data_IF_684698445485
#
_entry.id   IF_684698445485
#
_cell.length_a   1.000
_cell.length_b   1.000
_cell.length_c   1.000
_cell.angle_alpha   90.00
_cell.angle_beta   90.00
_cell.angle_gamma   90.00
#
_symmetry.space_group_name_H-M   'P 1'
#
loop_
_entity.id
_entity.type
_entity.pdbx_description
1 polymer ?
#
# COMPACT_ATOMS: atom_id res chain seq x y z
N UNK A 1 8.97 16.52 -26.62
CA UNK A 1 9.44 17.49 -25.87
C UNK A 1 10.72 16.39 -25.62
N UNK A 2 11.78 17.24 -25.42
CA UNK A 2 13.20 16.75 -25.32
C UNK A 2 13.60 17.52 -24.36
N UNK A 3 14.03 16.59 -23.09
CA UNK A 3 14.68 17.37 -22.03
C UNK A 3 15.64 18.60 -22.03
N UNK A 4 15.54 19.20 -21.32
CA UNK A 4 16.54 20.54 -21.49
C UNK A 4 17.77 20.59 -21.45
N UNK A 5 18.41 19.00 -20.56
CA UNK A 5 19.51 18.57 -20.46
C UNK A 5 19.69 17.00 -20.31
N UNK A 6 20.33 16.35 -20.96
CA UNK A 6 20.55 15.28 -20.90
C UNK A 6 21.29 14.74 -19.63
N UNK A 7 21.29 14.08 -18.50
CA UNK A 7 22.23 13.57 -17.59
C UNK A 7 22.58 12.19 -17.91
N UNK A 8 23.81 12.08 -17.37
CA UNK A 8 23.89 10.52 -17.33
C UNK A 8 24.40 10.11 -15.87
N UNK A 9 22.96 9.11 -15.12
CA UNK A 9 23.81 8.90 -13.67
C UNK A 9 24.78 7.57 -13.72
N UNK A 10 25.37 7.95 -12.64
CA UNK A 10 26.08 6.54 -12.39
C UNK A 10 25.36 5.42 -11.75
N UNK A 11 25.67 4.85 -11.30
CA UNK A 11 25.11 3.45 -10.10
C UNK A 11 26.07 3.07 -9.25
N UNK A 12 25.72 3.32 -7.74
CA UNK A 12 26.43 2.40 -6.69
C UNK A 12 25.94 1.26 -6.86
N UNK A 13 26.99 -0.04 -6.62
CA UNK A 13 27.23 -1.16 -6.54
C UNK A 13 28.10 -1.57 -5.33
N UNK A 14 28.49 -2.55 -5.04
CA UNK A 14 29.18 -3.50 -4.40
C UNK A 14 30.36 -4.06 -5.26
N UNK A 15 31.35 -4.44 -4.20
CA UNK A 15 32.29 -5.15 -5.47
C UNK A 15 32.22 -6.59 -5.37
N UNK A 16 33.21 -7.51 -5.85
CA UNK A 16 32.45 -9.00 -5.77
C UNK A 16 32.85 -9.61 -4.38
N UNK A 17 34.42 -9.03 -3.86
CA UNK A 17 34.44 -8.73 -1.91
C UNK A 17 33.31 -8.65 -1.35
N UNK A 18 33.13 -7.78 -1.43
CA UNK A 18 31.43 -7.43 -0.92
C UNK A 18 30.58 -7.93 -1.09
N UNK A 19 30.15 -8.36 -2.37
CA UNK A 19 28.99 -9.27 -2.65
C UNK A 19 29.09 -10.37 -1.49
N UNK A 20 30.13 -10.70 -1.91
CA UNK A 20 30.56 -12.11 -0.95
C UNK A 20 30.91 -12.15 0.69
N UNK A 21 31.07 -11.15 1.50
CA UNK A 21 30.65 -10.48 2.35
C UNK A 21 28.76 -10.74 2.98
N UNK A 22 28.64 -9.86 2.22
CA UNK A 22 27.03 -9.93 2.19
C UNK A 22 26.26 -10.80 1.85
N UNK A 23 26.16 -11.78 1.37
CA UNK A 23 25.64 -13.36 1.07
C UNK A 23 26.00 -14.14 2.41
N UNK A 24 27.14 -13.93 2.74
CA UNK A 24 27.14 -14.70 4.39
C UNK A 24 25.99 -13.98 5.38
N UNK A 25 25.71 -13.33 5.07
CA UNK A 25 24.30 -12.49 6.38
C UNK A 25 23.32 -13.36 5.94
N UNK A 26 22.76 -14.27 4.78
CA UNK A 26 21.71 -14.27 4.02
C UNK A 26 22.15 -15.80 3.96
N UNK A 27 22.90 -16.60 3.89
CA UNK A 27 22.82 -17.93 3.57
C UNK A 27 22.38 -18.95 4.34
N UNK A 28 21.62 -20.07 4.70
CA UNK A 28 21.35 -21.18 5.60
C UNK A 28 20.23 -20.08 7.24
N UNK A 29 19.88 -18.89 6.79
CA UNK A 29 19.04 -18.02 7.55
C UNK A 29 17.46 -18.42 6.95
N UNK A 30 16.67 -18.13 8.05
CA UNK A 30 14.93 -17.83 7.94
C UNK A 30 15.10 -16.57 7.90
N UNK A 31 14.99 -16.06 6.62
CA UNK A 31 14.26 -14.97 6.43
C UNK A 31 12.89 -14.11 5.52
N UNK A 32 12.96 -12.63 5.72
CA UNK A 32 11.79 -12.50 4.99
C UNK A 32 12.44 -10.74 4.18
N UNK A 33 11.68 -10.86 2.78
CA UNK A 33 11.97 -9.50 2.10
C UNK A 33 10.93 -8.81 2.21
N UNK A 34 11.39 -7.07 2.74
CA UNK A 34 10.14 -5.91 2.17
C UNK A 34 10.24 -5.61 1.47
N UNK A 35 9.53 -5.70 0.36
CA UNK A 35 9.75 -4.56 -1.19
C UNK A 35 8.73 -3.64 -0.58
N UNK A 36 9.57 -2.14 -0.87
CA UNK A 36 8.85 -1.03 -1.21
C UNK A 36 9.14 0.08 -2.28
N UNK A 37 8.54 0.80 -2.36
CA UNK A 37 8.66 1.81 -3.73
C UNK A 37 10.65 2.36 -3.80
N UNK A 38 10.77 2.14 -4.76
CA UNK A 38 11.77 2.04 -5.13
C UNK A 38 12.75 0.76 -4.88
N UNK A 39 12.38 -0.05 -4.61
CA UNK A 39 13.32 -1.29 -4.56
C UNK A 39 13.94 -2.28 -5.59
N UNK A 40 13.64 -1.47 -6.79
CA UNK A 40 14.26 -1.65 -8.14
C UNK A 40 13.37 -2.53 -9.14
N UNK A 41 14.21 -3.47 -9.84
CA UNK A 41 14.07 -4.35 -11.05
C UNK A 41 12.97 -5.62 -10.21
N UNK A 42 11.38 -5.71 -10.72
CA UNK A 42 10.77 -6.77 -9.83
C UNK A 42 11.55 -7.78 -10.49
N UNK A 43 12.22 -8.26 -11.17
CA UNK A 43 12.97 -9.86 -11.71
C UNK A 43 13.58 -9.90 -11.09
N UNK A 44 14.33 -8.81 -10.19
CA UNK A 44 15.95 -8.91 -9.79
C UNK A 44 15.51 -9.15 -8.12
N UNK A 45 14.22 -9.16 -7.78
CA UNK A 45 13.54 -9.02 -6.10
C UNK A 45 13.11 -10.22 -6.67
N UNK A 46 12.99 -10.84 -7.55
CA UNK A 46 12.19 -12.28 -7.94
C UNK A 46 13.23 -13.23 -7.45
N UNK A 47 14.24 -13.43 -8.42
CA UNK A 47 15.44 -13.94 -8.80
C UNK A 47 16.02 -14.10 -7.24
N UNK A 48 15.94 -13.19 -6.57
CA UNK A 48 16.95 -13.10 -5.03
C UNK A 48 16.20 -13.67 -4.48
N UNK A 49 14.70 -13.87 -4.08
CA UNK A 49 13.41 -14.44 -3.25
C UNK A 49 13.47 -15.55 -3.50
N UNK A 50 13.93 -16.08 -5.11
CA UNK A 50 13.38 -17.49 -5.39
C UNK A 50 15.11 -18.08 -4.77
N UNK A 51 15.69 -17.56 -4.93
CA UNK A 51 17.34 -17.97 -4.39
C UNK A 51 18.07 -18.21 -2.78
N UNK A 52 16.72 -17.21 -2.24
CA UNK A 52 16.99 -17.57 -0.69
C UNK A 52 15.67 -17.92 0.08
N UNK A 53 14.75 -18.54 -1.03
CA UNK A 53 13.65 -19.22 -0.18
C UNK A 53 13.07 -18.39 0.36
N UNK A 54 13.00 -16.99 0.77
CA UNK A 54 12.28 -16.03 1.56
C UNK A 54 10.96 -15.39 0.48
N UNK A 55 9.72 -15.23 1.35
CA UNK A 55 9.09 -14.49 0.99
C UNK A 55 8.98 -12.88 0.64
N UNK A 56 8.53 -12.48 0.00
CA UNK A 56 8.61 -10.62 -0.72
C UNK A 56 6.68 -10.32 0.34
N UNK A 57 7.53 -9.49 1.06
CA UNK A 57 5.90 -8.49 1.54
C UNK A 57 6.05 -7.74 1.20
N UNK A 58 5.14 -7.32 -0.01
CA UNK A 58 5.25 -6.53 -0.82
C UNK A 58 4.56 -5.46 -1.07
N UNK A 59 4.61 -4.38 -0.72
CA UNK A 59 4.05 -2.93 -0.60
C UNK A 59 3.28 -2.67 -2.22
N UNK A 60 1.89 -1.70 -1.91
CA UNK A 60 1.08 -2.05 -2.96
C UNK A 60 1.82 -0.96 -4.20
N UNK A 61 2.95 -0.08 -3.66
CA UNK A 61 3.60 0.99 -4.50
C UNK A 61 5.06 0.14 -4.72
N UNK A 62 5.54 -1.33 -4.53
CA UNK A 62 6.56 -1.62 -4.85
C UNK A 62 6.68 -2.66 -6.12
N UNK A 63 5.52 -2.29 -6.73
CA UNK A 63 5.43 -2.99 -8.09
C UNK A 63 5.68 -4.78 -8.14
N UNK A 64 5.95 -5.22 -6.76
CA UNK A 64 6.60 -6.83 -6.69
C UNK A 64 4.92 -7.57 -6.53
N UNK A 65 3.76 -6.91 -6.18
CA UNK A 65 2.71 -7.92 -5.66
C UNK A 65 2.84 -8.72 -6.72
N UNK A 66 2.74 -9.22 -8.26
CA UNK A 66 2.32 -9.79 -9.06
C UNK A 66 3.85 -11.12 -9.32
N UNK A 67 5.11 -11.02 -8.39
CA UNK A 67 5.56 -11.92 -8.56
C UNK A 67 5.30 -13.60 -7.50
N UNK A 68 5.60 -14.35 -7.98
CA UNK A 68 5.16 -15.98 -7.42
C UNK A 68 5.58 -15.98 -6.05
N UNK A 69 6.68 -15.28 -5.68
CA UNK A 69 7.13 -15.35 -4.38
C UNK A 69 6.33 -13.83 -2.91
N UNK A 70 5.57 -13.10 -4.01
CA UNK A 70 5.11 -11.79 -2.88
C UNK A 70 3.84 -12.56 -1.97
N UNK A 71 3.46 -11.89 -1.14
CA UNK A 71 2.60 -11.83 -0.03
C UNK A 71 2.40 -10.37 0.00
N UNK A 72 1.00 -10.32 -0.34
CA UNK A 72 0.25 -9.15 -0.55
C UNK A 72 -0.37 -8.87 1.06
N UNK A 73 -1.44 -9.60 1.15
CA UNK A 73 -2.21 -9.43 2.57
C UNK A 73 -1.69 -9.43 3.75
N UNK A 74 0.07 -9.13 3.85
CA UNK A 74 1.23 -9.95 5.07
C UNK A 74 0.30 -9.36 5.98
N UNK A 75 0.02 -7.88 6.01
CA UNK A 75 -0.81 -6.96 7.19
C UNK A 75 -1.88 -8.01 8.07
N UNK A 76 -2.45 -8.76 7.46
CA UNK A 76 -3.65 -9.82 8.16
C UNK A 76 -3.18 -10.87 8.40
N UNK A 77 -1.98 -11.38 7.68
CA UNK A 77 -1.30 -12.79 7.55
C UNK A 77 -0.92 -12.38 9.55
N UNK A 78 0.32 -11.26 9.63
CA UNK A 78 0.84 -11.13 10.73
C UNK A 78 0.14 -10.63 12.08
N UNK A 79 -1.22 -10.41 12.23
CA UNK A 79 -1.85 -10.03 12.97
C UNK A 79 -2.77 -11.81 13.47
N UNK A 80 -2.78 -12.69 12.39
CA UNK A 80 -3.11 -14.01 12.87
C UNK A 80 -1.55 -14.70 13.88
N UNK A 81 -1.87 -14.95 15.20
CA UNK A 81 -1.00 -15.06 16.33
C UNK A 81 -0.31 -16.68 16.08
N UNK A 82 -1.48 -17.34 15.53
CA UNK A 82 -0.82 -18.89 15.24
C UNK A 82 0.03 -19.12 14.32
N UNK A 83 -0.36 -18.25 13.13
CA UNK A 83 0.48 -18.01 11.71
C UNK A 83 2.22 -17.70 12.49
N UNK A 84 1.98 -16.16 12.77
CA UNK A 84 3.41 -15.66 12.53
C UNK A 84 4.51 -15.55 13.91
N UNK A 85 4.00 -17.20 15.10
CA UNK A 85 4.58 -17.42 15.80
C UNK A 85 5.72 -18.72 14.91
N UNK A 86 5.40 -19.05 14.24
CA UNK A 86 5.87 -20.11 13.61
C UNK A 86 7.00 -19.36 12.46
N UNK A 87 6.73 -18.07 12.01
CA UNK A 87 7.36 -17.80 10.81
C UNK A 87 8.27 -16.54 11.58
N UNK A 88 8.69 -16.72 12.55
CA UNK A 88 10.01 -15.69 13.04
C UNK A 88 11.42 -15.87 12.14
N UNK A 89 11.48 -14.25 11.46
CA UNK A 89 12.66 -14.66 10.58
C UNK A 89 14.10 -13.87 11.86
N UNK A 90 14.84 -14.56 11.17
CA UNK A 90 16.43 -14.11 11.33
C UNK A 90 16.83 -13.12 11.14
N UNK A 91 17.07 -13.03 9.80
CA UNK A 91 16.95 -12.09 9.07
C UNK A 91 16.10 -11.08 8.24
N UNK A 92 15.98 -9.68 8.20
CA UNK A 92 15.05 -8.97 7.39
C UNK A 92 15.65 -8.33 6.42
N UNK A 93 15.42 -8.20 5.12
CA UNK A 93 16.18 -8.15 4.18
C UNK A 93 15.17 -6.63 3.82
N UNK A 94 15.23 -5.61 4.02
CA UNK A 94 14.77 -4.11 3.30
C UNK A 94 14.94 -3.73 2.63
N UNK A 95 14.04 -3.19 1.00
CA UNK A 95 14.52 -2.77 0.15
C UNK A 95 13.69 -1.99 -0.71
N UNK A 96 14.22 -0.44 -0.27
CA UNK A 96 13.37 0.70 -0.95
C UNK A 96 12.83 1.27 0.38
N UNK A 97 11.78 1.87 0.03
CA UNK A 97 11.01 2.65 1.34
C UNK A 97 10.12 1.61 2.00
N UNK A 98 9.88 1.92 3.31
CA UNK A 98 9.05 1.26 4.26
C UNK A 98 7.94 1.36 3.99
N UNK A 99 6.90 0.49 4.14
CA UNK A 99 5.61 0.07 4.22
C UNK A 99 4.68 1.03 5.42
N UNK A 100 3.49 0.83 4.65
CA UNK A 100 2.54 1.68 6.01
C UNK A 100 2.33 1.13 7.26
N UNK A 101 2.25 -0.03 6.75
CA UNK A 101 2.04 -0.74 7.94
C UNK A 101 2.77 -1.08 9.66
N UNK A 102 1.99 -0.81 10.55
CA UNK A 102 2.37 -0.69 12.03
C UNK A 102 2.56 -1.75 12.50
N UNK A 103 1.84 -2.71 11.91
CA UNK A 103 1.51 -4.39 12.31
C UNK A 103 2.87 -5.07 12.21
N UNK A 104 3.60 -4.80 10.71
CA UNK A 104 4.91 -5.04 9.73
C UNK A 104 5.80 -4.52 10.84
N UNK A 105 6.20 -3.35 11.37
CA UNK A 105 6.83 -2.26 11.71
C UNK A 105 7.38 -3.18 13.23
N UNK A 106 6.76 -4.03 14.07
CA UNK A 106 6.07 -4.33 15.80
C UNK A 106 6.03 -5.79 15.26
N UNK A 107 5.95 -6.72 14.73
CA UNK A 107 6.51 -7.64 14.19
C UNK A 107 7.67 -7.85 13.66
N UNK A 108 8.37 -7.08 12.71
CA UNK A 108 9.80 -6.77 12.63
C UNK A 108 10.60 -6.66 13.88
N UNK A 109 10.14 -5.33 14.59
CA UNK A 109 10.72 -5.22 16.02
C UNK A 109 11.17 -6.20 16.77
N UNK A 110 9.83 -6.66 17.26
CA UNK A 110 9.71 -8.02 18.47
C UNK A 110 10.40 -9.32 17.40
N UNK A 111 10.41 -9.66 16.62
CA UNK A 111 11.43 -10.82 15.92
C UNK A 111 12.72 -10.34 16.34
N UNK A 112 13.43 -9.58 16.82
CA UNK A 112 14.84 -9.38 16.65
C UNK A 112 15.61 -9.93 15.78
N UNK A 113 15.59 -10.23 14.63
CA UNK A 113 16.19 -10.37 13.50
C UNK A 113 17.19 -8.97 13.19
N UNK A 114 18.06 -9.79 12.90
CA UNK A 114 19.28 -8.94 11.81
C UNK A 114 18.68 -8.26 10.14
N UNK A 115 18.36 -6.79 11.04
CA UNK A 115 17.83 -6.61 9.93
C UNK A 115 18.79 -5.39 8.55
N UNK A 116 18.61 -5.52 7.73
CA UNK A 116 19.89 -5.32 6.22
C UNK A 116 18.96 -4.30 5.44
N UNK A 117 19.29 -3.05 5.62
CA UNK A 117 18.29 -2.33 4.42
C UNK A 117 19.35 -1.40 3.25
N UNK A 118 18.59 -1.80 2.39
CA UNK A 118 19.36 -1.84 0.86
C UNK A 118 18.74 -0.77 -0.02
N UNK A 119 19.51 0.76 -0.24
CA UNK A 119 18.99 1.59 -0.85
C UNK A 119 20.56 2.45 -1.76
N UNK A 120 19.64 3.10 -2.79
CA UNK A 120 20.68 3.75 -3.58
C UNK A 120 21.03 5.19 -2.78
N UNK A 121 20.26 5.33 -1.62
CA UNK A 121 20.54 6.88 -1.00
C UNK A 121 20.61 6.41 0.67
N UNK A 122 21.98 7.64 1.03
CA UNK A 122 22.37 7.64 2.22
C UNK A 122 21.38 7.70 3.22
N UNK A 123 20.24 8.45 3.07
CA UNK A 123 19.47 8.32 4.04
C UNK A 123 18.87 7.41 4.41
N UNK A 124 18.56 6.88 5.59
CA UNK A 124 18.13 5.61 6.34
C UNK A 124 16.71 5.96 6.27
N UNK A 125 15.78 5.34 6.27
CA UNK A 125 14.41 5.33 6.64
C UNK A 125 13.83 4.18 8.01
N UNK A 126 14.85 4.88 9.09
CA UNK A 126 14.48 4.21 10.10
C UNK A 126 13.80 4.69 11.14
N UNK A 127 12.57 4.94 11.53
CA UNK A 127 12.06 5.42 12.57
C UNK A 127 12.44 4.80 13.95
N UNK A 128 12.83 3.40 13.80
CA UNK A 128 12.63 2.84 15.55
C UNK A 128 14.29 2.74 15.19
N UNK A 129 14.80 2.91 14.45
CA UNK A 129 16.54 2.51 14.89
C UNK A 129 16.74 0.89 14.86
N UNK A 130 16.13 0.30 14.41
CA UNK A 130 16.15 -1.13 14.01
C UNK A 130 17.12 -1.57 13.26
N UNK A 131 17.56 -0.85 12.09
CA UNK A 131 18.58 -1.32 10.61
C UNK A 131 19.59 -1.86 11.45
N UNK A 132 20.09 -2.95 11.31
CA UNK A 132 21.35 -3.38 11.74
C UNK A 132 22.49 -2.80 11.19
N UNK A 133 22.66 -2.95 9.43
CA UNK A 133 23.30 -3.07 8.73
C UNK A 133 22.75 -1.72 7.36
N UNK A 134 23.12 -0.85 7.09
CA UNK A 134 22.40 0.42 5.70
C UNK A 134 24.14 -0.62 4.87
N UNK A 135 23.30 -0.61 3.72
CA UNK A 135 23.88 -0.94 2.10
C UNK A 135 23.59 -0.25 1.43
N UNK A 136 24.66 1.07 1.05
CA UNK A 136 24.37 2.10 -0.26
C UNK A 136 24.65 1.13 -1.28
N UNK A 137 23.80 1.08 -2.15
CA UNK A 137 23.82 -0.02 -3.95
C UNK A 137 22.09 0.47 -4.15
N UNK A 138 22.57 0.17 -5.51
CA UNK A 138 20.98 -0.02 -6.30
C UNK A 138 21.06 -1.32 -5.95
N UNK A 139 19.34 -1.12 -5.74
CA UNK A 139 18.46 -2.31 -5.25
C UNK A 139 18.96 -3.57 -6.45
N UNK A 140 18.57 -2.95 -7.49
CA UNK A 140 18.59 -4.54 -8.86
C UNK A 140 20.15 -4.87 -9.21
N UNK A 141 20.77 -3.93 -8.36
CA UNK A 141 22.70 -4.69 -9.02
C UNK A 141 22.52 -5.05 -7.31
N UNK A 142 22.19 -4.63 -6.67
CA UNK A 142 22.69 -5.59 -5.07
C UNK A 142 21.68 -7.01 -5.72
N UNK A 143 20.56 -7.23 -5.70
CA UNK A 143 20.14 -8.12 -5.63
C UNK A 143 20.46 -9.51 -6.83
N UNK A 144 20.85 -9.06 -7.75
CA UNK A 144 21.12 -10.07 -8.96
C UNK A 144 22.52 -10.34 -8.56
N UNK A 145 23.49 -9.38 -7.86
CA UNK A 145 24.97 -9.52 -7.50
C UNK A 145 24.66 -10.60 -6.44
N UNK A 146 23.83 -10.55 -5.16
CA UNK A 146 23.28 -11.52 -4.47
C UNK A 146 22.81 -12.86 -4.60
N UNK A 147 21.81 -12.90 -5.63
CA UNK A 147 21.02 -14.30 -6.08
C UNK A 147 22.09 -15.02 -6.90
N UNK A 148 23.36 -14.66 -7.78
CA UNK A 148 23.94 -15.36 -8.21
C UNK A 148 24.96 -16.37 -7.35
N UNK A 149 24.95 -15.68 -6.41
CA UNK A 149 26.29 -16.10 -5.15
C UNK A 149 25.13 -17.46 -4.09
N UNK A 150 24.32 -17.04 -4.48
CA UNK A 150 23.73 -18.09 -3.25
C UNK A 150 23.46 -19.69 -3.90
N UNK A 151 23.91 -20.65 -3.23
CA UNK A 151 24.26 -21.85 -3.80
C UNK A 151 22.62 -22.44 -3.66
N UNK A 152 21.82 -22.54 -2.48
CA UNK A 152 20.67 -23.50 -2.02
C UNK A 152 19.88 -22.57 -1.65
N UNK A 153 18.84 -22.47 -1.59
CA UNK A 153 17.57 -21.96 -0.98
C UNK A 153 17.34 -22.50 0.54
N UNK A 154 17.29 -21.35 1.67
CA UNK A 154 17.40 -21.87 2.96
C UNK A 154 16.52 -22.22 3.51
N UNK A 155 15.14 -21.52 3.17
CA UNK A 155 13.82 -22.69 3.38
C UNK A 155 12.54 -22.13 2.60
N UNK A 156 12.45 -23.23 1.77
CA UNK A 156 12.14 -23.32 0.65
C UNK A 156 10.05 -23.45 1.80
N UNK A 157 10.29 -24.09 2.17
CA UNK A 157 9.13 -24.29 3.10
C UNK A 157 8.27 -23.54 4.21
N UNK A 158 9.10 -21.78 4.13
CA UNK A 158 9.08 -20.95 4.68
C UNK A 158 8.32 -20.35 3.46
N UNK A 159 8.68 -20.27 2.24
CA UNK A 159 9.03 -19.05 1.32
C UNK A 159 7.08 -19.81 1.30
N UNK A 160 7.12 -20.92 0.68
CA UNK A 160 5.85 -22.05 0.58
C UNK A 160 4.22 -21.75 1.34
N UNK A 161 4.78 -21.57 3.02
CA UNK A 161 3.53 -21.48 3.94
C UNK A 161 3.03 -19.88 3.86
N UNK A 162 3.71 -18.85 3.65
CA UNK A 162 3.67 -17.67 3.48
C UNK A 162 2.92 -17.23 2.04
N UNK A 163 3.14 -18.10 0.80
CA UNK A 163 3.01 -17.70 -0.63
C UNK A 163 0.71 -18.50 -0.24
N UNK A 164 0.72 -19.15 0.40
CA UNK A 164 -0.39 -20.42 0.59
C UNK A 164 -1.12 -19.75 1.64
N UNK A 165 -0.73 -19.03 2.64
CA UNK A 165 -1.31 -17.73 3.60
C UNK A 165 -2.07 -17.00 2.92
N UNK A 166 -0.81 -16.39 2.02
CA UNK A 166 -1.42 -15.13 1.57
C UNK A 166 -2.89 -15.65 -0.16
N UNK A 167 -2.44 -16.78 -0.41
CA UNK A 167 -3.38 -17.33 -1.46
C UNK A 167 -5.06 -17.15 -0.76
N UNK A 168 -4.97 -17.80 0.49
CA UNK A 168 -6.21 -18.21 0.99
C UNK A 168 -6.91 -16.78 2.10
N UNK A 169 -6.10 -16.00 2.39
CA UNK A 169 -6.57 -14.75 2.81
C UNK A 169 -6.94 -13.79 1.21
N UNK A 170 -6.66 -13.87 0.05
CA UNK A 170 -6.96 -13.24 -1.25
C UNK A 170 -8.33 -14.38 -1.64
N UNK A 171 -8.45 -15.25 -1.19
CA UNK A 171 -9.28 -15.77 -1.43
C UNK A 171 -10.74 -15.19 -0.82
N UNK A 172 -10.35 -15.59 0.19
CA UNK A 172 -11.12 -15.25 1.97
C UNK A 172 -12.19 -13.94 1.71
N UNK A 173 -10.82 -12.94 1.14
CA UNK A 173 -11.57 -11.70 1.17
C UNK A 173 -12.19 -10.85 -0.40
N UNK A 174 -11.78 -11.88 -1.16
CA UNK A 174 -12.82 -11.65 -2.63
C UNK A 174 -14.31 -12.32 -2.41
N UNK A 175 -14.32 -13.73 -1.50
CA UNK A 175 -15.35 -13.96 -1.23
C UNK A 175 -16.25 -13.35 -0.79
N UNK A 176 -16.02 -12.75 0.35
CA UNK A 176 -16.41 -11.96 1.30
C UNK A 176 -17.16 -10.40 1.18
N UNK A 177 -16.40 -10.27 0.02
CA UNK A 177 -16.62 -8.94 -0.97
C UNK A 177 -17.63 -9.10 -1.68
N UNK A 178 -18.11 -10.76 -2.32
CA UNK A 178 -19.02 -10.88 -3.52
C UNK A 178 -20.06 -11.21 -2.69
N UNK A 179 -20.18 -11.54 -1.53
CA UNK A 179 -21.28 -12.00 -0.57
C UNK A 179 -21.54 -10.66 0.15
N UNK A 180 -21.52 -10.01 0.21
CA UNK A 180 -21.76 -8.66 1.37
C UNK A 180 -23.24 -8.00 0.10
N UNK A 181 -23.90 -8.11 0.61
CA UNK A 181 -25.19 -7.31 0.49
C UNK A 181 -25.50 -6.21 1.35
N UNK A 182 -24.06 -5.90 2.01
CA UNK A 182 -24.42 -4.20 3.14
C UNK A 182 -24.01 -3.17 2.34
N UNK A 183 -24.51 -2.17 2.68
CA UNK A 183 -23.78 -0.97 2.13
C UNK A 183 -22.33 -1.29 1.91
N UNK A 184 -21.60 -0.33 1.22
CA UNK A 184 -20.38 0.21 0.92
C UNK A 184 -19.33 0.32 2.19
N UNK A 185 -18.33 0.02 2.62
CA UNK A 185 -17.69 0.48 3.49
C UNK A 185 -16.13 0.40 2.83
N UNK A 186 -15.74 1.05 3.51
CA UNK A 186 -14.01 1.45 3.20
C UNK A 186 -12.96 0.60 2.11
N UNK A 187 -13.01 -0.20 3.03
CA UNK A 187 -12.24 -1.43 2.61
C UNK A 187 -12.96 -2.39 1.26
N UNK A 188 -13.96 -2.56 0.85
CA UNK A 188 -14.70 -2.90 -0.35
C UNK A 188 -14.63 -1.62 -1.30
N UNK A 189 -14.75 -0.49 -0.94
CA UNK A 189 -14.70 0.77 -2.22
C UNK A 189 -12.80 0.64 -2.54
N UNK A 190 -12.14 0.64 -1.80
CA UNK A 190 -10.81 0.11 -2.15
C UNK A 190 -10.46 -0.79 -3.16
N UNK A 191 -11.16 -2.07 -2.45
CA UNK A 191 -11.19 -3.39 -3.25
C UNK A 191 -11.80 -3.08 -4.90
N UNK A 192 -13.24 -2.67 -4.80
CA UNK A 192 -13.91 -2.51 -6.05
C UNK A 192 -12.68 -1.10 -7.23
N UNK A 193 -12.26 -0.33 -6.69
CA UNK A 193 -11.83 1.01 -7.13
C UNK A 193 -10.48 0.01 -8.21
N UNK A 194 -9.85 -0.31 -6.90
CA UNK A 194 -8.64 -0.98 -7.51
C UNK A 194 -8.93 -2.19 -9.00
N UNK A 195 -9.89 -2.55 -8.78
CA UNK A 195 -10.46 -3.74 -10.19
C UNK A 195 -11.07 -3.35 -10.66
N UNK A 196 -11.45 -2.14 -10.80
CA UNK A 196 -11.91 -1.18 -11.79
C UNK A 196 -10.51 -1.15 -12.87
N UNK A 197 -9.40 -0.85 -12.37
CA UNK A 197 -8.08 -0.29 -13.26
C UNK A 197 -7.48 -1.36 -14.02
N UNK A 198 -7.16 -1.11 -15.15
CA UNK A 198 -6.33 -2.06 -16.20
C UNK A 198 -4.67 -2.06 -16.22
N UNK A 199 -3.89 -2.42 -16.55
CA UNK A 199 -2.93 -2.62 -16.79
C UNK A 199 -1.68 -1.28 -17.73
N UNK A 200 -0.94 -0.33 -16.72
CA UNK A 200 -0.52 0.55 -16.83
C UNK A 200 -1.41 1.80 -16.34
N UNK A 201 -3.06 1.48 -15.98
CA UNK A 201 -3.36 2.59 -15.45
C UNK A 201 -2.69 3.10 -14.16
N UNK A 202 -3.16 4.55 -13.58
CA UNK A 202 -2.51 4.97 -12.18
C UNK A 202 -3.57 4.99 -10.97
N UNK A 203 -3.35 4.45 -10.20
CA UNK A 203 -3.84 4.99 -8.64
C UNK A 203 -2.69 5.35 -7.69
N UNK A 204 -3.50 6.40 -7.68
CA UNK A 204 -2.99 7.75 -6.65
C UNK A 204 -3.89 7.65 -4.84
N UNK A 205 -2.78 6.71 -4.20
CA UNK A 205 -3.94 6.33 -2.58
C UNK A 205 -3.33 7.56 -1.76
N UNK A 206 -4.85 8.26 -0.79
CA UNK A 206 -3.45 9.15 0.02
C UNK A 206 -3.33 8.24 1.25
N UNK A 207 -2.67 9.10 2.30
CA UNK A 207 -2.37 8.83 3.34
C UNK A 207 -4.41 8.81 4.28
N UNK A 208 -3.53 8.18 5.55
CA UNK A 208 -4.71 8.01 6.70
C UNK A 208 -5.27 6.65 6.57
N UNK A 209 -6.86 5.75 5.99
CA UNK A 209 -7.69 5.21 5.89
C UNK A 209 -7.31 4.23 4.45
N UNK A 210 -7.22 5.46 3.43
CA UNK A 210 -6.85 4.57 2.02
C UNK A 210 -5.77 4.36 1.28
N UNK A 211 -4.63 4.44 2.21
CA UNK A 211 -3.29 3.71 1.66
C UNK A 211 -3.94 2.24 2.47
N UNK A 212 -4.31 2.57 3.96
CA UNK A 212 -4.30 0.90 4.66
C UNK A 212 -5.41 0.03 4.21
N UNK A 213 -6.71 0.54 3.75
CA UNK A 213 -7.36 -0.57 3.06
C UNK A 213 -7.06 -0.73 1.93
N UNK A 214 -6.45 -0.22 1.23
CA UNK A 214 -5.57 -1.09 -0.29
C UNK A 214 -5.11 -2.25 0.28
N UNK A 215 -3.47 -1.31 1.39
CA UNK A 215 -2.30 -2.45 1.42
C UNK A 215 -3.23 -3.58 1.97
N UNK A 216 -4.23 -3.40 3.45
CA UNK A 216 -4.92 -5.05 3.58
C UNK A 216 -6.28 -5.52 2.95
N UNK A 217 -6.60 -4.91 2.19
CA UNK A 217 -7.73 -5.76 1.59
C UNK A 217 -7.57 -5.48 0.15
N UNK A 218 -7.35 -4.49 -0.70
CA UNK A 218 -7.47 -3.70 -2.28
C UNK A 218 -6.94 -5.07 -2.95
N UNK A 219 -5.91 -6.05 -2.53
CA UNK A 219 -5.35 -6.72 -3.56
C UNK A 219 -4.32 -6.29 -4.39
N UNK A 220 -3.92 -7.29 -5.30
CA UNK A 220 -2.58 -7.29 -6.47
C UNK A 220 -2.76 -6.17 -7.19
N UNK A 221 -1.53 -5.09 -6.66
CA UNK A 221 -1.74 -3.96 -7.43
C UNK A 221 -0.40 -4.14 -8.83
N UNK A 222 0.42 -5.30 -8.95
CA UNK A 222 1.41 -5.36 -9.82
C UNK A 222 1.61 -4.78 -11.25
N UNK A 223 -0.25 -4.84 -11.41
CA UNK A 223 -0.65 -3.96 -13.15
C UNK A 223 -0.52 -2.83 -13.24
N UNK A 224 -0.39 -2.19 -11.85
CA UNK A 224 -0.76 -0.39 -11.38
C UNK A 224 0.77 0.35 -11.43
N UNK A 225 0.70 1.51 -12.10
CA UNK A 225 0.91 2.21 -11.45
C UNK A 225 1.01 3.07 -10.33
N UNK A 226 1.50 2.82 -9.08
CA UNK A 226 0.74 3.37 -7.80
C UNK A 226 1.79 4.57 -7.15
N UNK A 227 0.66 5.23 -6.85
CA UNK A 227 1.48 6.46 -6.58
C UNK A 227 0.78 7.02 -5.04
N UNK A 228 1.54 7.70 -4.53
CA UNK A 228 1.02 8.77 -3.27
C UNK A 228 2.06 9.49 -2.78
N UNK A 229 1.74 10.51 -1.46
CA UNK A 229 2.62 11.25 -1.24
C UNK A 229 3.34 10.52 -0.13
N UNK A 230 3.98 10.04 0.27
CA UNK A 230 4.83 9.24 1.05
C UNK A 230 5.95 10.25 1.40
N UNK A 231 6.56 10.56 2.39
CA UNK A 231 7.82 11.22 3.37
C UNK A 231 6.82 12.66 4.34
N UNK A 232 6.21 13.35 3.82
CA UNK A 232 5.17 14.25 4.88
C UNK A 232 3.93 13.62 4.15
N UNK A 233 3.37 13.13 5.21
CA UNK A 233 2.08 11.87 4.95
C UNK A 233 1.19 12.99 5.32
N UNK A 234 0.51 14.28 4.58
CA UNK A 234 -0.20 15.43 5.02
C UNK A 234 -1.52 14.61 3.86
N UNK A 235 -2.63 15.65 4.24
CA UNK A 235 -3.87 15.75 3.59
C UNK A 235 -3.96 17.01 2.26
N UNK A 236 -2.80 17.58 2.51
CA UNK A 236 -2.76 18.38 1.56
C UNK A 236 -2.01 18.01 0.09
N UNK A 237 -2.15 18.88 -1.46
CA UNK A 237 -1.60 18.27 -2.28
C UNK A 237 -1.96 16.94 -2.54
N UNK A 238 -3.21 16.54 -2.16
CA UNK A 238 -3.61 14.92 -2.85
C UNK A 238 -4.08 15.11 -3.98
N UNK A 239 -4.98 16.20 -4.29
CA UNK A 239 -6.00 15.78 -5.81
C UNK A 239 -4.86 16.62 -6.52
N UNK A 240 -3.85 17.73 -6.42
CA UNK A 240 -3.06 18.60 -6.65
C UNK A 240 -1.80 17.26 -7.82
N UNK A 241 -1.73 16.89 -6.61
CA UNK A 241 -0.41 15.68 -7.35
C UNK A 241 -1.20 14.57 -8.08
N UNK A 242 -2.65 13.60 -7.73
CA UNK A 242 -3.07 13.17 -8.20
C UNK A 242 -3.46 13.90 -9.88
N UNK A 243 -3.70 15.23 -10.25
CA UNK A 243 -4.09 15.49 -11.55
C UNK A 243 -2.35 15.76 -12.28
N UNK A 244 -1.31 15.82 -11.33
CA UNK A 244 -0.20 15.82 -11.85
C UNK A 244 0.26 14.59 -12.54
N UNK A 245 -0.05 13.78 -12.17
CA UNK A 245 0.57 12.33 -12.21
C UNK A 245 -0.80 12.14 -13.64
N UNK A 246 -2.18 12.17 -14.15
CA UNK A 246 -2.65 11.88 -14.71
C UNK A 246 -2.97 12.91 -16.31
N UNK A 247 -2.02 14.22 -16.30
CA UNK A 247 -1.14 15.30 -16.99
C UNK A 247 -0.21 14.35 -17.41
N UNK A 248 0.70 14.23 -17.03
CA UNK A 248 1.85 13.49 -17.04
C UNK A 248 2.11 12.57 -17.69
N UNK A 249 1.25 11.13 -17.26
CA UNK A 249 1.09 9.80 -18.02
C UNK A 249 0.28 9.83 -18.92
N UNK A 250 -0.85 10.64 -18.94
CA UNK A 250 -2.20 10.75 -19.98
C UNK A 250 -2.58 9.05 -19.78
N UNK A 251 -2.40 8.37 -18.95
CA UNK A 251 -3.57 7.45 -18.55
C UNK A 251 -4.43 8.05 -17.55
N UNK A 252 -5.26 6.43 -17.77
CA UNK A 252 -6.39 6.89 -16.58
C UNK A 252 -5.93 6.76 -15.53
N UNK A 253 -6.44 7.90 -14.55
CA UNK A 253 -6.07 7.76 -13.22
C UNK A 253 -6.87 7.82 -12.27
N UNK A 254 -7.04 6.65 -11.05
CA UNK A 254 -8.34 6.77 -9.66
C UNK A 254 -7.20 7.33 -9.09
N UNK A 255 -7.66 8.33 -7.85
CA UNK A 255 -7.30 8.52 -6.70
C UNK A 255 -8.25 8.09 -5.04
N UNK A 256 -7.73 7.41 -4.63
CA UNK A 256 -8.77 6.95 -3.03
C UNK A 256 -8.05 7.45 -2.30
N UNK A 257 -9.22 8.57 -1.67
CA UNK A 257 -8.88 9.60 -0.67
C UNK A 257 -10.18 9.75 0.44
N UNK A 258 -9.94 9.79 1.85
CA UNK A 258 -11.29 10.14 2.39
C UNK A 258 -11.22 11.98 2.25
N UNK A 259 -12.33 11.78 3.16
CA UNK A 259 -13.24 13.61 2.68
C UNK A 259 -12.40 14.75 3.33
N UNK A 260 -11.97 14.25 4.47
CA UNK A 260 -10.73 15.64 4.91
C UNK A 260 -9.68 16.12 4.21
N UNK A 261 -9.67 14.71 3.38
CA UNK A 261 -8.14 15.10 2.30
C UNK A 261 -8.49 15.29 0.95
N UNK A 262 -10.14 15.63 0.86
CA UNK A 262 -10.83 16.21 -0.41
C UNK A 262 -11.31 17.36 0.55
N UNK A 263 -11.34 17.86 1.30
CA UNK A 263 -11.96 19.03 1.85
C UNK A 263 -10.72 20.34 1.51
N UNK A 264 -9.21 19.61 2.03
CA UNK A 264 -8.26 20.12 2.37
C UNK A 264 -7.89 20.90 0.79
N UNK A 265 -7.66 19.88 -0.17
CA UNK A 265 -7.26 20.00 -1.47
C UNK A 265 -8.34 20.71 -2.21
N UNK A 266 -9.76 20.50 -1.52
CA UNK A 266 -10.69 20.66 -3.30
C UNK A 266 -10.42 22.06 -4.50
N UNK A 267 -9.43 23.16 -3.71
CA UNK A 267 -9.34 24.28 -4.36
C UNK A 267 -8.50 23.83 -5.80
N UNK A 268 -8.06 22.38 -5.62
CA UNK A 268 -7.04 21.83 -6.76
C UNK A 268 -7.89 21.15 -7.95
N UNK A 269 -9.37 21.42 -7.57
CA UNK A 269 -10.16 20.58 -8.48
C UNK A 269 -10.47 21.94 -10.01
N UNK A 270 -10.22 23.17 -9.58
CA UNK A 270 -10.11 24.21 -11.11
C UNK A 270 -9.05 23.62 -11.80
N UNK A 271 -8.07 23.37 -11.59
CA UNK A 271 -7.44 22.89 -12.43
C UNK A 271 -7.54 21.47 -13.64
N UNK A 272 -8.71 20.98 -13.14
CA UNK A 272 -9.30 19.99 -13.81
C UNK A 272 -10.35 20.52 -15.47
N UNK A 273 -11.19 22.14 -14.38
CA UNK A 273 -11.70 22.60 -15.82
C UNK A 273 -10.95 22.74 -17.07
N UNK A 274 -11.31 22.86 -18.20
CA UNK A 274 -11.01 22.22 -19.46
C UNK A 274 -9.49 21.41 -19.48
N UNK A 275 -9.49 20.65 -18.88
CA UNK A 275 -8.08 19.67 -19.12
C UNK A 275 -9.08 18.42 -19.74
N UNK A 276 -8.79 17.74 -20.87
CA UNK A 276 -8.91 16.38 -21.28
C UNK A 276 -8.02 15.63 -20.43
N UNK A 277 -8.17 15.03 -19.00
CA UNK A 277 -7.67 13.87 -18.93
C UNK A 277 -8.88 13.31 -17.98
N UNK A 278 -8.87 11.59 -17.63
CA UNK A 278 -9.02 10.76 -17.11
C UNK A 278 -8.82 10.48 -16.02
N UNK A 279 -9.64 11.34 -14.65
CA UNK A 279 -8.92 11.47 -13.13
C UNK A 279 -10.95 10.77 -12.37
N UNK A 280 -10.66 9.46 -11.94
CA UNK A 280 -11.87 9.33 -11.24
C UNK A 280 -11.30 9.61 -9.54
N UNK A 281 -11.88 10.96 -8.75
CA UNK A 281 -11.70 10.94 -7.78
C UNK A 281 -12.91 10.30 -6.77
N UNK A 282 -12.48 9.21 -5.72
CA UNK A 282 -13.27 8.11 -4.88
C UNK A 282 -13.12 9.06 -4.29
N UNK A 283 -14.02 9.59 -3.06
CA UNK A 283 -13.88 9.84 -1.68
C UNK A 283 -14.80 9.17 -0.85
N UNK A 284 -13.93 8.11 0.45
CA UNK A 284 -14.55 7.99 1.20
C UNK A 284 -15.50 8.79 1.86
N UNK A 285 -16.25 9.16 2.17
CA UNK A 285 -16.91 9.92 3.42
C UNK A 285 -17.57 9.56 4.34
N UNK A 286 -17.08 9.92 5.68
CA UNK A 286 -17.13 9.08 7.14
C UNK A 286 -17.58 10.89 7.99
N UNK A 287 -17.44 11.55 7.20
CA UNK A 287 -17.82 13.10 7.86
C UNK A 287 -16.67 13.09 9.08
N UNK A 288 -15.18 12.98 8.83
CA UNK A 288 -14.40 13.33 9.79
C UNK A 288 -12.88 12.32 9.51
N UNK A 289 -12.29 12.51 10.80
CA UNK A 289 -11.35 12.07 11.37
C UNK A 289 -10.99 10.38 11.51
N UNK A 290 -11.49 9.48 10.70
CA UNK A 290 -12.06 8.18 11.04
C UNK A 290 -10.97 7.26 11.20
N UNK A 291 -9.43 7.73 10.71
CA UNK A 291 -8.40 7.13 11.62
C UNK A 291 -8.05 7.00 12.75
N UNK A 292 -8.90 7.74 13.40
CA UNK A 292 -8.55 8.29 15.01
C UNK A 292 -9.04 6.99 15.81
N UNK A 293 -10.34 6.91 15.47
CA UNK A 293 -11.26 5.21 16.03
C UNK A 293 -10.03 4.47 16.22
N UNK A 294 -9.23 4.15 15.51
CA UNK A 294 -8.22 3.08 15.75
C UNK A 294 -7.43 3.54 16.86
N UNK A 295 -7.11 4.44 17.25
CA UNK A 295 -6.70 4.77 18.59
C UNK A 295 -6.77 4.72 20.08
N UNK A 296 -6.36 4.48 20.57
CA UNK A 296 -6.27 4.19 21.85
C UNK A 296 -7.31 5.68 23.01
N UNK A 297 -7.32 6.60 21.98
CA UNK A 297 -7.74 7.97 22.37
C UNK A 297 -9.38 7.76 22.15
N UNK A 298 -9.89 7.24 21.52
CA UNK A 298 -11.21 6.96 21.17
C UNK A 298 -11.83 5.60 22.64
N UNK A 299 -10.96 5.28 23.17
CA UNK A 299 -11.80 4.50 24.16
C UNK A 299 -11.24 5.62 25.35
N UNK A 300 -10.72 6.18 25.78
CA UNK A 300 -9.91 6.90 27.24
C UNK A 300 -10.42 8.08 27.32
N UNK A 301 -10.82 8.90 26.15
CA UNK A 301 -11.25 10.58 26.29
C UNK A 301 -12.98 10.35 26.35
N UNK A 302 -14.03 11.18 26.78
CA UNK A 302 -15.42 10.89 26.44
C UNK A 302 -15.88 11.53 24.73
N UNK A 303 -16.91 10.77 24.60
CA UNK A 303 -17.30 10.88 23.02
C UNK A 303 -17.09 12.46 22.47
N UNK A 304 -18.01 13.27 23.47
CA UNK A 304 -17.61 14.90 23.03
C UNK A 304 -16.69 15.05 22.87
N UNK A 305 -15.07 14.67 23.94
CA UNK A 305 -13.80 15.35 23.56
C UNK A 305 -13.35 14.85 22.41
N UNK A 306 -13.83 13.50 21.57
CA UNK A 306 -13.45 12.98 21.08
C UNK A 306 -13.51 13.20 19.64
N UNK A 307 -15.33 13.60 19.30
CA UNK A 307 -15.48 14.38 18.06
C UNK A 307 -14.78 15.74 18.23
N UNK A 308 -15.05 16.14 19.03
CA UNK A 308 -14.24 17.71 18.74
C UNK A 308 -12.67 17.44 18.61
N UNK A 309 -11.90 16.70 18.87
CA UNK A 309 -10.52 16.67 18.94
C UNK A 309 -9.49 15.96 17.93
N UNK A 310 -10.65 14.83 17.48
CA UNK A 310 -10.31 13.85 16.70
C UNK A 310 -11.16 13.61 15.53
N UNK A 311 -12.59 13.23 15.60
CA UNK A 311 -13.44 12.91 14.86
C UNK A 311 -13.63 14.15 13.95
N UNK A 312 -13.54 15.41 14.30
CA UNK A 312 -13.82 16.54 13.62
C UNK A 312 -14.90 16.90 12.38
N UNK A 313 -16.53 16.42 12.79
CA UNK A 313 -17.36 16.01 11.79
C UNK A 313 -17.22 17.59 10.95
N UNK A 314 -17.45 17.38 9.81
CA UNK A 314 -17.39 18.67 8.76
C UNK A 314 -18.88 19.08 8.43
N UNK A 315 -19.63 18.09 8.15
CA UNK A 315 -20.90 17.63 7.64
C UNK A 315 -21.18 18.82 6.18
N UNK A 316 -20.09 18.79 5.36
CA UNK A 316 -19.93 19.49 3.81
C UNK A 316 -20.55 18.52 3.17
N UNK A 317 -21.32 19.07 2.49
CA UNK A 317 -21.67 18.08 0.95
C UNK A 317 -20.60 18.59 0.02
N UNK A 318 -20.07 17.45 -0.10
CA UNK A 318 -19.09 17.57 -0.87
C UNK A 318 -18.94 17.33 -2.52
N UNK A 319 -20.40 16.54 -3.16
CA UNK A 319 -21.14 16.78 -3.90
C UNK A 319 -21.11 18.24 -4.01
N UNK A 320 -22.20 18.85 -3.71
CA UNK A 320 -22.50 20.00 -4.03
C UNK A 320 -20.86 21.07 -4.18
N UNK A 321 -20.21 20.89 -3.63
CA UNK A 321 -18.52 21.05 -3.67
C UNK A 321 -17.88 21.12 -5.00
N UNK A 322 -17.90 19.69 -5.46
CA UNK A 322 -17.30 19.20 -6.65
C UNK A 322 -18.36 19.61 -7.87
N UNK A 323 -19.42 19.98 -7.67
CA UNK A 323 -20.23 20.81 -8.52
C UNK A 323 -20.13 22.18 -8.87
N UNK A 324 -19.94 22.85 -7.81
CA UNK A 324 -19.42 24.31 -7.48
C UNK A 324 -18.30 24.49 -8.71
N UNK A 325 -17.06 22.96 -9.15
CA UNK A 325 -15.76 23.28 -10.05
C UNK A 325 -16.41 22.37 -11.00
N UNK A 326 -17.87 22.74 -11.64
CA UNK A 326 -18.12 21.92 -13.06
C UNK A 326 -17.78 20.33 -13.21
N UNK A 327 -17.94 19.89 -12.38
CA UNK A 327 -17.33 18.20 -12.37
C UNK A 327 -18.57 17.24 -12.24
N UNK A 328 -18.33 16.19 -12.69
CA UNK A 328 -19.48 15.21 -12.73
C UNK A 328 -19.08 14.64 -11.12
N UNK A 329 -21.05 14.48 -10.93
CA UNK A 329 -20.63 13.43 -9.62
C UNK A 329 -21.54 12.65 -9.47
N UNK A 330 -20.90 11.82 -8.56
CA UNK A 330 -21.99 10.28 -8.25
C UNK A 330 -22.29 10.17 -6.42
N UNK A 331 -23.37 10.07 -6.28
CA UNK A 331 -23.66 9.62 -5.27
C UNK A 331 -23.56 8.19 -4.84
N UNK A 332 -22.80 7.19 -4.56
CA UNK A 332 -22.65 5.51 -4.82
C UNK A 332 -23.05 5.08 -3.18
N UNK A 333 -24.20 4.30 -2.86
CA UNK A 333 -24.89 3.77 -2.31
C UNK A 333 -24.46 1.93 -2.62
N UNK A 334 -24.01 1.92 -3.32
CA UNK A 334 -24.20 0.13 -3.82
C UNK A 334 -22.69 0.07 -4.80
N UNK A 335 -22.32 -1.25 -4.28
CA UNK A 335 -21.05 -2.09 -5.55
C UNK A 335 -21.35 -1.44 -6.89
N UNK A 336 -22.29 -2.00 -7.92
CA UNK A 336 -22.87 -1.74 -9.24
C UNK A 336 -22.94 -0.22 -9.39
N UNK A 337 -23.56 0.73 -8.19
CA UNK A 337 -23.03 2.26 -8.19
C UNK A 337 -22.00 2.37 -8.73
N UNK A 338 -21.16 2.30 -7.98
CA UNK A 338 -19.72 2.12 -7.89
C UNK A 338 -18.66 1.67 -8.95
N UNK A 339 -19.16 0.89 -9.71
CA UNK A 339 -18.60 0.16 -10.54
C UNK A 339 -18.97 0.98 -11.76
N UNK A 340 -20.60 1.52 -11.93
CA UNK A 340 -20.69 1.92 -13.15
C UNK A 340 -20.11 3.64 -13.06
N UNK A 341 -20.18 4.16 -12.06
CA UNK A 341 -19.33 5.83 -12.04
C UNK A 341 -17.93 5.16 -12.56
N UNK A 342 -17.42 4.81 -11.61
CA UNK A 342 -15.68 4.36 -12.04
C UNK A 342 -15.83 3.86 -13.74
N UNK A 343 -16.29 3.45 -14.31
CA UNK A 343 -16.69 3.43 -16.37
C UNK A 343 -16.98 4.49 -16.78
N UNK A 344 -17.09 5.20 -16.35
CA UNK A 344 -17.67 6.91 -16.69
C UNK A 344 -16.03 7.09 -17.78
N UNK A 345 -16.53 8.35 -18.96
CA UNK A 345 -15.63 9.12 -19.81
C UNK A 345 -15.29 10.05 -18.89
N UNK A 346 -13.91 10.51 -18.64
CA UNK A 346 -13.68 11.64 -18.32
C UNK A 346 -13.50 12.10 -16.42
N UNK A 347 -13.44 12.94 -16.13
CA UNK A 347 -13.41 13.39 -14.82
C UNK A 347 -14.15 13.79 -13.74
N UNK A 348 -14.50 12.87 -12.90
CA UNK A 348 -15.41 12.98 -11.75
C UNK A 348 -15.53 13.01 -10.24
N UNK A 349 -16.03 13.36 -9.42
CA UNK A 349 -16.31 13.06 -8.10
C UNK A 349 -16.66 11.87 -8.15
N UNK A 350 -16.65 10.98 -7.45
CA UNK A 350 -17.33 9.85 -6.52
C UNK A 350 -17.65 9.83 -4.61
N UNK A 351 -18.59 10.25 -4.77
CA UNK A 351 -18.69 9.91 -3.28
C UNK A 351 -19.09 8.79 -2.78
N UNK A 352 -18.41 7.57 -1.62
CA UNK A 352 -19.11 7.20 -0.83
C UNK A 352 -19.49 7.19 0.44
N UNK A 353 -20.75 7.01 0.81
CA UNK A 353 -20.81 7.45 2.87
C UNK A 353 -20.40 6.46 2.94
N UNK A 354 -19.46 6.21 4.31
CA UNK A 354 -19.25 5.24 5.49
C UNK A 354 -19.64 5.92 6.79
N UNK A 355 -19.54 4.79 7.62
CA UNK A 355 -19.92 5.00 8.91
C UNK A 355 -18.47 4.98 9.76
N UNK A 356 -17.67 5.42 10.22
CA UNK A 356 -16.38 5.72 11.28
C UNK A 356 -16.02 4.93 12.52
N UNK A 357 -17.34 4.80 12.81
CA UNK A 357 -17.53 4.08 14.48
C UNK A 357 -17.83 2.54 13.74
N UNK A 358 -18.78 1.97 12.83
CA UNK A 358 -18.81 0.61 12.26
C UNK A 358 -17.40 0.11 11.49
N UNK A 359 -16.62 1.42 11.04
CA UNK A 359 -15.47 0.77 10.13
C UNK A 359 -14.36 0.04 10.80
N UNK A 360 -14.16 0.66 12.00
CA UNK A 360 -13.60 -0.52 13.01
C UNK A 360 -13.67 -1.93 13.43
N UNK A 361 -15.26 -1.97 13.46
CA UNK A 361 -15.60 -3.55 13.72
C UNK A 361 -15.50 -4.43 12.19
N UNK A 362 -15.60 -3.90 11.24
CA UNK A 362 -15.79 -4.43 9.80
C UNK A 362 -14.21 -4.77 9.33
N UNK A 363 -12.98 -3.81 9.53
CA UNK A 363 -11.73 -4.39 9.34
C UNK A 363 -11.17 -5.56 10.57
N UNK A 364 -11.84 -5.20 11.49
CA UNK A 364 -11.62 -6.31 12.93
C UNK A 364 -11.91 -7.66 12.07
N UNK A 365 -13.69 -7.17 11.60
CA UNK A 365 -13.77 -9.17 11.51
C UNK A 365 -13.17 -9.33 10.00
N UNK A 366 -12.75 -8.39 9.31
CA UNK A 366 -12.07 -9.20 7.98
C UNK A 366 -11.01 -9.63 8.31
N UNK A 367 -10.09 -9.10 9.23
CA UNK A 367 -8.38 -9.15 9.60
C UNK A 367 -8.98 -11.20 10.75
N UNK A 368 -10.41 -11.06 11.69
CA UNK A 368 -10.70 -12.34 11.49
C UNK A 368 -11.04 -13.50 11.40
N UNK A 369 -11.68 -13.24 9.85
CA UNK A 369 -11.91 -14.55 8.97
C UNK A 369 -10.55 -14.56 8.11
N UNK A 370 -9.77 -13.59 8.06
CA UNK A 370 -8.27 -14.16 7.52
C UNK A 370 -7.66 -15.20 8.49
N UNK A 371 -7.54 -14.34 9.46
CA UNK A 371 -6.94 -16.10 10.11
C UNK A 371 -7.49 -17.04 10.55
N UNK A 372 -9.32 -17.38 10.29
CA UNK A 372 -9.77 -18.24 10.64
C UNK A 372 -9.36 -18.91 9.52
N UNK A 373 -9.62 -18.82 8.10
CA UNK A 373 -8.65 -19.27 6.79
C UNK A 373 -7.29 -19.72 6.83
N UNK A 374 -6.71 -18.74 7.36
CA UNK A 374 -5.21 -19.39 7.28
C UNK A 374 -5.10 -20.61 8.64
N UNK A 375 -5.58 -21.02 9.95
CA UNK A 375 -5.55 -21.88 10.51
C UNK A 375 -6.00 -22.84 10.35
N UNK A 376 -7.35 -22.76 9.81
CA UNK A 376 -8.04 -24.06 9.04
C UNK A 376 -7.22 -24.70 8.20
#
# INVERSE_FOLDING_TARGET
>A
DQPIRAQILGSIGLSDSELQQAVALFENRKGIIIAGRGCGDVSAISELAEALGWPVLADSRSGCQGIPESVVHFDSLIRCNAFVEQQVPEVVLRIGESPSSKVLNQYVTKSRAFQVHVSAFENTFDADSQVSLHISSNPTTFCRGISRLINAASDPKNLSQWVNADQKARVTIAKEFASSQNALNAPQVAFVSRSSLSKGDNLFVSSSMPVRDLEWFGGDCSLLQVFSNRGANGIDGVIASAIGVAIATRQKTLVLLGDVAFLHDSSSLTALVDRDVDLKIVVTDNDGGGIFHYLPQAEIVSEQVFEKLFGTPHQTDLVRLAQAHRLATFDCDSVEKLQKSLSTVGSCVIRVRTDRVSEVAIHQQLHELVSSAIVA
#
